data_IF_497520152375
#
_entry.id   IF_497520152375
#
_cell.length_a   1.000
_cell.length_b   1.000
_cell.length_c   1.000
_cell.angle_alpha   90.00
_cell.angle_beta   90.00
_cell.angle_gamma   90.00
#
_symmetry.space_group_name_H-M   'P 1'
#
loop_
_entity.id
_entity.type
_entity.pdbx_description
1 polymer ?
#
# COMPACT_ATOMS: atom_id res chain seq x y z
N UNK A 1 -7.72 2.15 21.34
CA UNK A 1 -6.97 3.04 20.51
C UNK A 1 -7.46 3.85 19.33
N UNK A 2 -6.92 5.48 19.09
CA UNK A 2 -7.16 5.90 18.26
C UNK A 2 -7.57 5.77 16.88
N UNK A 3 -8.38 5.97 16.28
CA UNK A 3 -8.46 5.48 14.47
C UNK A 3 -8.89 6.35 13.94
N UNK A 4 -8.88 6.57 12.41
CA UNK A 4 -9.74 7.28 11.53
C UNK A 4 -10.54 5.71 10.81
N UNK A 5 -11.83 5.86 10.85
CA UNK A 5 -12.56 4.92 10.66
C UNK A 5 -14.26 4.92 9.70
N UNK A 6 -14.57 4.10 9.04
CA UNK A 6 -15.48 4.67 8.37
C UNK A 6 -16.74 4.01 9.05
N UNK A 7 -17.15 4.60 10.21
CA UNK A 7 -17.91 4.38 11.30
C UNK A 7 -20.15 4.30 10.48
N UNK A 8 -20.03 5.07 9.34
CA UNK A 8 -21.38 5.23 9.15
C UNK A 8 -21.33 4.61 7.35
N UNK A 9 -22.96 4.71 7.29
CA UNK A 9 -22.84 4.10 5.25
C UNK A 9 -22.97 5.25 4.48
N UNK A 10 -22.28 6.64 4.94
CA UNK A 10 -22.41 8.09 4.40
C UNK A 10 -21.14 8.59 3.96
N UNK A 11 -21.18 9.37 2.96
CA UNK A 11 -19.78 10.34 2.62
C UNK A 11 -18.99 10.65 4.31
N UNK A 12 -17.43 10.29 4.26
CA UNK A 12 -17.00 10.76 5.41
C UNK A 12 -16.36 9.72 5.49
N UNK A 13 -15.25 9.55 6.66
CA UNK A 13 -14.36 8.98 7.37
C UNK A 13 -14.22 9.87 9.00
N UNK A 14 -14.51 8.96 9.70
CA UNK A 14 -14.62 9.78 11.14
C UNK A 14 -13.53 9.08 12.23
N UNK A 15 -12.70 10.41 13.28
CA UNK A 15 -12.58 9.84 14.57
C UNK A 15 -13.16 8.77 15.44
N UNK A 16 -12.76 7.47 15.52
CA UNK A 16 -13.19 6.71 16.38
C UNK A 16 -12.38 6.01 17.38
N UNK A 17 -12.76 5.51 18.43
CA UNK A 17 -11.87 4.10 19.02
C UNK A 17 -12.30 2.80 19.00
N UNK A 18 -11.19 1.94 18.75
CA UNK A 18 -11.46 0.64 18.70
C UNK A 18 -10.57 -0.22 19.25
N UNK A 19 -10.39 -1.10 19.91
CA UNK A 19 -9.89 -2.50 20.94
C UNK A 19 -8.43 -2.20 19.90
N UNK A 20 -7.19 -2.62 20.73
CA UNK A 20 -5.97 -3.34 20.14
C UNK A 20 -5.87 -4.26 19.47
N UNK A 21 -5.31 -4.40 18.40
CA UNK A 21 -5.54 -5.61 17.55
C UNK A 21 -4.71 -6.60 18.52
N UNK A 22 -5.15 -7.88 18.35
CA UNK A 22 -4.65 -9.09 19.08
C UNK A 22 -4.03 -9.69 17.80
N UNK A 23 -2.17 -10.48 18.37
CA UNK A 23 -1.54 -10.43 17.33
C UNK A 23 -1.72 -12.23 17.23
N UNK A 24 -2.44 -13.15 16.34
CA UNK A 24 -2.57 -14.16 15.58
C UNK A 24 -0.69 -14.49 15.94
N UNK A 25 -0.55 -16.16 16.08
CA UNK A 25 0.61 -17.12 15.65
C UNK A 25 2.28 -16.62 15.17
N UNK A 26 0.90 -16.18 13.45
CA UNK A 26 2.09 -15.51 12.74
C UNK A 26 1.95 -14.22 12.41
N UNK A 27 1.50 -13.48 13.02
CA UNK A 27 0.91 -11.63 13.03
C UNK A 27 2.39 -10.66 13.23
N UNK A 28 2.34 -9.90 13.16
CA UNK A 28 3.21 -8.55 13.56
C UNK A 28 2.33 -7.48 14.17
N UNK A 29 2.45 -7.18 15.33
CA UNK A 29 1.67 -6.00 15.65
C UNK A 29 2.81 -4.47 15.35
N UNK A 30 2.39 -3.92 14.19
CA UNK A 30 3.40 -2.86 14.33
C UNK A 30 2.42 -1.23 14.53
N UNK A 31 3.01 -0.71 15.91
CA UNK A 31 2.71 1.09 16.26
C UNK A 31 3.45 1.50 14.63
N UNK A 32 2.12 2.13 14.10
CA UNK A 32 2.35 3.37 13.01
C UNK A 32 2.88 4.53 13.25
N UNK A 33 3.88 5.07 12.57
CA UNK A 33 4.43 5.94 12.57
C UNK A 33 3.98 7.42 11.70
N UNK A 34 3.92 6.70 10.34
CA UNK A 34 3.53 7.46 9.10
C UNK A 34 2.08 6.63 8.02
N UNK A 35 1.23 7.50 7.93
CA UNK A 35 0.64 6.81 6.72
C UNK A 35 0.12 7.38 5.36
N UNK A 36 0.18 7.22 4.12
CA UNK A 36 -0.09 8.19 3.06
C UNK A 36 -1.91 7.64 2.94
N UNK A 37 -2.03 8.73 1.60
CA UNK A 37 -3.58 8.55 1.60
C UNK A 37 -3.75 7.92 0.03
N UNK A 38 -4.37 6.92 -0.26
CA UNK A 38 -4.70 6.66 -1.68
C UNK A 38 -5.70 6.89 -1.96
N UNK A 39 -5.94 6.72 -3.57
CA UNK A 39 -7.13 6.93 -3.90
C UNK A 39 -8.17 5.94 -3.96
N UNK A 40 -7.93 4.90 -3.12
CA UNK A 40 -9.02 3.75 -2.76
C UNK A 40 -9.82 4.58 -1.28
N UNK A 41 -8.79 5.56 -0.82
CA UNK A 41 -9.34 6.33 0.33
C UNK A 41 -10.50 7.36 0.39
N UNK A 42 -10.21 7.73 -0.80
CA UNK A 42 -11.03 8.90 -1.41
C UNK A 42 -12.22 8.03 -1.84
N UNK A 43 -12.24 6.94 -2.64
CA UNK A 43 -13.75 6.39 -2.54
C UNK A 43 -14.50 5.77 -1.70
N UNK A 44 -13.66 5.29 -0.95
CA UNK A 44 -14.46 5.09 0.55
C UNK A 44 -14.81 6.21 1.39
N UNK A 45 -14.15 7.37 1.36
CA UNK A 45 -14.39 8.67 1.84
C UNK A 45 -15.97 8.98 1.28
N UNK A 46 -16.10 9.23 0.09
CA UNK A 46 -17.11 9.58 -0.88
C UNK A 46 -18.11 8.33 -1.12
N UNK A 47 -18.21 7.55 -0.28
CA UNK A 47 -19.40 6.25 -0.56
C UNK A 47 -19.57 5.93 -1.33
N UNK A 48 -18.75 5.74 -2.38
CA UNK A 48 -19.75 5.70 -4.02
C UNK A 48 -19.68 4.20 -4.11
N UNK A 49 -20.34 3.22 -5.39
CA UNK A 49 -20.99 2.28 -5.70
C UNK A 49 -19.97 1.06 -5.15
N UNK A 50 -18.60 1.31 -5.50
CA UNK A 50 -17.60 0.38 -5.25
C UNK A 50 -17.71 -0.06 -3.32
N UNK A 51 -17.42 1.31 -2.93
CA UNK A 51 -17.44 1.09 -1.36
C UNK A 51 -18.56 1.06 -0.55
N UNK A 52 -19.53 0.96 -1.42
CA UNK A 52 -21.41 0.50 -0.46
C UNK A 52 -20.92 -1.03 -1.13
N UNK A 53 -20.40 -1.75 -1.98
CA UNK A 53 -20.40 -2.75 -2.21
C UNK A 53 -19.13 -4.00 -0.93
N UNK A 54 -18.28 -2.94 -1.09
CA UNK A 54 -16.97 -3.91 -0.68
C UNK A 54 -16.35 -3.35 0.98
N UNK A 55 -16.71 -2.58 1.43
CA UNK A 55 -16.26 -1.87 3.10
C UNK A 55 -17.13 -2.10 3.87
N UNK A 56 -16.89 -3.05 5.31
CA UNK A 56 -17.31 -3.19 6.18
C UNK A 56 -17.69 -2.32 6.93
N UNK A 57 -18.26 -2.27 7.52
CA UNK A 57 -19.36 -0.50 8.63
C UNK A 57 -19.66 -1.16 9.94
N UNK A 58 -18.42 -1.43 10.67
CA UNK A 58 -17.45 -0.28 10.55
C UNK A 58 -16.59 -0.65 10.61
N UNK A 59 -15.11 0.07 10.67
CA UNK A 59 -13.82 -0.19 9.84
C UNK A 59 -12.76 0.60 9.88
N UNK A 60 -11.69 0.52 10.65
CA UNK A 60 -10.74 1.22 10.27
C UNK A 60 -9.80 1.37 8.85
N UNK A 61 -9.68 2.37 8.26
CA UNK A 61 -9.47 2.32 6.71
C UNK A 61 -7.87 2.65 7.06
N UNK A 62 -7.49 3.28 5.55
CA UNK A 62 -5.66 3.18 4.91
C UNK A 62 -5.24 1.82 5.26
N UNK A 63 -4.21 2.06 4.54
CA UNK A 63 -3.55 0.85 3.64
C UNK A 63 -1.93 0.86 3.52
N UNK A 64 -1.59 2.64 2.98
CA UNK A 64 -0.36 2.71 2.88
C UNK A 64 0.23 3.31 4.28
N UNK A 65 1.42 2.68 4.59
CA UNK A 65 1.99 2.78 6.20
C UNK A 65 3.49 2.57 6.36
N UNK A 66 4.17 2.99 7.30
CA UNK A 66 5.35 2.26 8.00
C UNK A 66 5.16 2.48 9.53
N UNK A 67 6.10 1.71 10.19
CA UNK A 67 5.48 1.65 11.83
C UNK A 67 6.89 0.53 12.25
N UNK A 68 7.17 0.36 13.47
CA UNK A 68 8.06 -0.27 14.23
C UNK A 68 7.07 -1.53 14.98
N UNK A 69 7.68 -2.69 14.85
CA UNK A 69 7.16 -3.79 15.36
C UNK A 69 7.22 -3.65 16.82
N UNK A 70 6.33 -3.83 17.83
CA UNK A 70 6.34 -3.79 18.88
C UNK A 70 5.74 -5.00 19.82
N UNK A 71 5.39 -6.25 18.87
CA UNK A 71 4.76 -7.36 19.26
C UNK A 71 4.88 -8.04 18.04
N UNK A 72 5.17 -9.77 18.29
CA UNK A 72 5.37 -10.48 17.53
C UNK A 72 4.38 -11.83 17.97
N UNK A 73 4.05 -12.52 17.00
CA UNK A 73 3.01 -14.37 17.02
C UNK A 73 4.28 -15.08 17.50
N UNK A 74 4.35 -16.00 18.07
CA UNK A 74 4.83 -17.30 18.30
C UNK A 74 5.34 -17.83 17.32
N UNK A 75 5.13 -17.78 16.06
CA UNK A 75 5.26 -18.50 14.99
C UNK A 75 6.56 -18.08 13.75
N UNK A 76 6.81 -16.63 14.13
CA UNK A 76 7.58 -14.96 13.16
C UNK A 76 8.61 -15.57 13.20
N UNK A 77 9.40 -15.37 12.06
CA UNK A 77 10.51 -15.81 12.01
C UNK A 77 11.07 -14.53 11.48
N UNK A 78 12.50 -14.48 11.52
CA UNK A 78 13.41 -13.60 10.86
C UNK A 78 13.01 -11.95 10.74
N UNK A 79 11.90 -11.41 11.90
CA UNK A 79 11.73 -9.61 12.14
C UNK A 79 11.66 -10.24 13.95
N UNK A 80 11.82 -8.73 14.43
CA UNK A 80 12.03 -8.40 15.53
C UNK A 80 11.35 -7.19 16.03
N UNK A 81 10.89 -7.59 17.50
CA UNK A 81 10.91 -5.97 18.42
C UNK A 81 11.44 -5.11 18.02
N UNK A 82 10.98 -3.65 17.65
CA UNK A 82 11.91 -2.52 17.20
C UNK A 82 12.07 -2.50 15.88
N UNK A 83 12.16 -3.60 15.33
CA UNK A 83 12.33 -3.32 13.78
C UNK A 83 11.28 -2.37 13.22
N UNK A 84 11.91 -1.86 11.96
CA UNK A 84 11.29 -0.57 11.00
C UNK A 84 10.41 -1.17 10.02
N UNK A 85 9.67 -1.06 9.81
CA UNK A 85 8.73 -1.90 9.02
C UNK A 85 7.59 -0.89 7.95
N UNK A 86 7.04 -1.28 6.66
CA UNK A 86 6.25 -1.23 6.02
C UNK A 86 5.67 -2.70 5.58
N UNK A 87 4.70 -2.96 4.52
CA UNK A 87 4.31 -3.74 4.38
C UNK A 87 3.37 -3.53 3.58
N UNK A 88 2.53 -5.35 2.78
CA UNK A 88 2.12 -5.01 1.54
C UNK A 88 0.41 -5.29 1.90
N UNK A 89 -0.18 -4.34 2.15
CA UNK A 89 -1.83 -4.54 1.63
C UNK A 89 -2.16 -5.77 1.64
N UNK A 90 -2.30 -6.28 0.67
CA UNK A 90 -3.20 -7.65 -0.21
C UNK A 90 -2.68 -8.90 0.83
N UNK A 91 -3.42 -9.42 1.67
CA UNK A 91 -2.85 -10.44 2.41
C UNK A 91 -3.75 -11.95 1.54
N UNK A 92 -2.47 -12.25 0.90
CA UNK A 92 -2.71 -13.76 -0.27
C UNK A 92 -3.19 -14.49 0.88
N UNK A 93 -4.22 -15.92 0.68
CA UNK A 93 -4.57 -17.06 1.08
C UNK A 93 -3.65 -18.37 1.29
N UNK A 94 -2.79 -18.17 0.30
CA UNK A 94 -1.67 -19.09 0.24
C UNK A 94 -1.50 -20.07 -0.31
N UNK A 95 -3.31 -20.88 -0.60
CA UNK A 95 -3.38 -22.38 -1.14
C UNK A 95 -4.21 -22.25 -2.15
N UNK A 96 -4.55 -21.19 -3.02
CA UNK A 96 -5.53 -21.47 -4.35
C UNK A 96 -4.84 -21.45 -5.41
N UNK A 97 -4.97 -22.10 -6.55
CA UNK A 97 -4.16 -21.80 -7.68
C UNK A 97 -3.04 -21.03 -7.90
N UNK A 98 -3.19 -20.23 -7.76
CA UNK A 98 -2.75 -18.99 -8.31
C UNK A 98 -1.48 -18.97 -7.34
N UNK A 99 -1.97 -18.67 -5.69
CA UNK A 99 -0.95 -18.69 -5.15
C UNK A 99 0.11 -19.73 -4.68
N UNK A 100 -0.22 -21.06 -5.48
CA UNK A 100 0.68 -22.07 -5.30
C UNK A 100 1.23 -22.11 -7.00
N UNK A 101 0.74 -21.29 -7.48
CA UNK A 101 1.58 -21.24 -8.79
C UNK A 101 2.99 -20.05 -8.73
N UNK A 102 3.19 -19.48 -7.42
CA UNK A 102 4.19 -18.06 -7.22
C UNK A 102 3.38 -17.18 -7.61
N UNK A 103 2.07 -17.04 -8.27
CA UNK A 103 1.26 -15.73 -8.60
C UNK A 103 0.65 -15.00 -7.68
N UNK A 104 1.01 -14.95 -6.22
CA UNK A 104 0.26 -14.37 -5.32
C UNK A 104 -0.52 -13.19 -5.84
N UNK A 105 0.10 -12.30 -6.26
CA UNK A 105 -0.94 -10.85 -6.76
C UNK A 105 -2.21 -11.11 -7.53
N UNK A 106 -2.57 -12.60 -7.95
CA UNK A 106 -3.69 -13.13 -8.75
C UNK A 106 -4.20 -14.04 -7.81
N UNK A 107 -4.10 -13.70 -6.27
CA UNK A 107 -4.55 -14.42 -5.52
C UNK A 107 -6.37 -14.30 -5.54
N UNK A 108 -7.06 -15.29 -5.67
CA UNK A 108 -8.68 -14.96 -5.56
C UNK A 108 -9.25 -14.68 -4.49
N UNK A 109 -8.69 -15.02 -3.49
CA UNK A 109 -9.07 -14.64 -2.27
C UNK A 109 -8.06 -13.75 -1.38
N UNK A 110 -8.11 -12.71 -1.86
CA UNK A 110 -7.23 -11.43 -1.21
C UNK A 110 -8.06 -11.23 -0.57
N UNK A 111 -7.72 -10.56 0.65
CA UNK A 111 -7.72 -9.69 1.42
C UNK A 111 -6.99 -8.18 1.88
N UNK A 112 -8.05 -7.57 1.82
CA UNK A 112 -7.03 -5.91 1.51
C UNK A 112 -7.07 -5.22 3.03
N UNK A 113 -6.37 -4.86 3.22
CA UNK A 113 -5.37 -3.76 4.70
C UNK A 113 -7.02 -2.48 4.35
N UNK A 114 -7.10 -2.23 5.20
CA UNK A 114 -7.96 -1.12 4.90
C UNK A 114 -8.69 -0.68 4.07
N UNK A 115 -9.59 -2.14 3.58
CA UNK A 115 -10.46 -2.79 2.80
C UNK A 115 -11.49 -3.67 3.07
N UNK A 116 -10.85 -4.64 3.25
CA UNK A 116 -11.68 -6.10 3.82
C UNK A 116 -11.40 -6.56 5.21
N UNK A 117 -10.60 -5.80 6.18
CA UNK A 117 -9.82 -5.81 7.15
C UNK A 117 -9.31 -4.54 7.59
N UNK A 118 -9.47 -4.18 9.41
CA UNK A 118 -8.75 -3.16 9.86
C UNK A 118 -7.55 -2.73 8.75
N UNK A 119 -7.47 -1.39 8.81
CA UNK A 119 -6.06 -0.64 8.32
C UNK A 119 -5.41 0.61 9.02
N UNK A 120 -4.05 1.11 8.51
CA UNK A 120 -3.25 1.43 8.95
C UNK A 120 -3.69 2.92 9.77
N UNK A 121 -4.88 3.56 9.44
CA UNK A 121 -5.13 5.07 9.91
C UNK A 121 -5.53 4.41 11.30
N UNK A 122 -4.25 4.43 11.74
CA UNK A 122 -4.43 3.90 13.41
C UNK A 122 -3.56 4.39 14.31
N UNK A 123 -3.67 3.95 15.39
CA UNK A 123 -2.13 3.61 16.38
C UNK A 123 -1.22 2.56 16.04
N UNK A 124 -2.21 1.41 16.00
CA UNK A 124 -1.46 -0.10 15.46
C UNK A 124 -2.24 -0.86 14.38
N UNK A 125 -1.76 -1.62 13.77
CA UNK A 125 -1.55 -2.37 12.67
C UNK A 125 -1.63 -3.87 13.27
N UNK A 126 -2.16 -5.13 13.14
CA UNK A 126 -1.80 -6.21 13.25
C UNK A 126 -2.17 -6.71 11.96
N UNK A 127 -1.02 -7.47 11.37
CA UNK A 127 -0.46 -7.94 9.93
C UNK A 127 -0.09 -9.25 9.90
N UNK A 128 -0.07 -10.00 8.84
CA UNK A 128 1.03 -11.36 8.58
C UNK A 128 2.49 -10.81 8.49
N UNK A 129 3.61 -11.79 8.89
CA UNK A 129 4.56 -11.24 9.34
C UNK A 129 5.05 -11.49 7.16
N UNK A 130 4.46 -12.62 6.79
CA UNK A 130 4.75 -12.59 5.28
C UNK A 130 4.68 -11.39 4.34
N UNK A 131 3.64 -10.51 5.35
CA UNK A 131 3.49 -9.10 4.33
C UNK A 131 3.80 -8.07 4.80
N UNK A 132 5.23 -8.22 5.76
CA UNK A 132 5.82 -6.91 6.30
C UNK A 132 6.99 -7.20 5.78
N UNK A 133 7.79 -5.82 5.18
CA UNK A 133 9.42 -5.80 4.67
C UNK A 133 9.77 -4.88 6.14
N UNK A 134 11.29 -5.72 6.20
CA UNK A 134 11.76 -4.97 6.46
C UNK A 134 12.42 -3.54 6.38
N UNK A 135 13.05 -2.16 6.49
CA UNK A 135 13.19 -0.81 5.83
C UNK A 135 14.84 -0.79 6.10
N UNK A 136 15.37 -0.60 5.29
CA UNK A 136 17.40 0.67 5.78
C UNK A 136 16.79 1.68 6.31
N UNK A 137 17.87 1.51 7.41
CA UNK A 137 17.13 3.23 8.58
C UNK A 137 17.45 4.15 7.77
N UNK A 138 17.99 4.14 6.01
CA UNK A 138 18.45 5.07 5.10
C UNK A 138 17.18 5.52 4.53
N UNK A 139 16.48 4.90 4.37
CA UNK A 139 15.02 5.48 4.14
C UNK A 139 13.70 6.08 5.16
N UNK A 140 13.40 7.64 4.85
CA UNK A 140 13.06 8.21 5.40
C UNK A 140 11.12 7.86 5.59
N UNK A 141 10.74 8.24 7.17
CA UNK A 141 9.39 7.60 6.93
C UNK A 141 8.54 7.94 6.30
N UNK A 142 8.71 9.05 5.55
CA UNK A 142 7.73 9.24 4.65
C UNK A 142 7.69 9.10 3.28
N UNK A 143 9.12 8.53 2.56
CA UNK A 143 9.12 7.42 1.70
C UNK A 143 8.56 6.03 2.33
N UNK A 144 8.80 5.71 3.32
CA UNK A 144 8.52 4.24 3.50
C UNK A 144 6.75 4.05 3.92
N UNK A 145 6.40 5.39 4.14
CA UNK A 145 5.18 5.42 4.38
C UNK A 145 4.29 4.78 2.67
N UNK A 146 4.94 5.31 1.57
CA UNK A 146 4.09 5.14 0.18
C UNK A 146 4.88 3.93 -0.60
N UNK A 147 5.35 2.71 -0.08
CA UNK A 147 6.02 2.08 -0.71
C UNK A 147 5.33 0.99 -0.90
N UNK A 148 3.45 0.75 -0.61
CA UNK A 148 2.70 0.63 -1.74
C UNK A 148 2.71 0.88 -2.87
N UNK A 149 2.00 2.01 -3.28
CA UNK A 149 1.86 2.52 -4.60
C UNK A 149 3.26 2.23 -5.36
N UNK A 150 4.69 2.71 -4.54
CA UNK A 150 5.88 2.70 -5.36
C UNK A 150 5.80 0.76 -6.04
N UNK A 151 5.55 0.22 -5.06
CA UNK A 151 5.57 -1.34 -5.44
C UNK A 151 4.47 -1.61 -6.39
N UNK A 152 3.42 -1.26 -6.69
CA UNK A 152 2.59 -1.22 -7.96
C UNK A 152 3.13 -0.50 -9.21
N UNK A 153 3.63 0.50 -9.01
CA UNK A 153 4.61 1.39 -10.04
C UNK A 153 6.04 0.18 -10.37
N UNK A 154 6.80 -0.30 -9.74
CA UNK A 154 7.46 -0.93 -10.11
C UNK A 154 7.19 -2.04 -10.43
N UNK A 155 6.26 -2.89 -10.02
CA UNK A 155 5.23 -4.26 -10.59
C UNK A 155 5.27 -3.79 -12.56
N UNK A 156 4.42 -2.70 -12.46
CA UNK A 156 3.84 -2.16 -13.57
C UNK A 156 5.09 -2.14 -14.92
N UNK A 157 5.70 -1.23 -13.95
CA UNK A 157 7.07 -0.77 -15.38
C UNK A 157 7.98 -1.90 -15.71
N UNK A 158 8.11 -3.14 -14.60
CA UNK A 158 9.16 -4.44 -15.00
C UNK A 158 8.16 -5.40 -15.20
N UNK A 159 6.65 -5.18 -15.47
CA UNK A 159 6.34 -6.23 -16.38
C UNK A 159 6.47 -7.16 -17.56
N UNK A 160 7.39 -5.99 -17.94
CA UNK A 160 7.79 -5.84 -19.92
C UNK A 160 9.32 -5.82 -19.33
N UNK A 161 10.22 -5.98 -20.64
CA UNK A 161 11.40 -5.63 -20.61
C UNK A 161 11.49 -4.13 -21.52
N UNK A 162 11.82 -3.01 -20.79
CA UNK A 162 12.17 -1.75 -21.06
C UNK A 162 12.88 -0.95 -21.42
N UNK A 163 14.26 -2.18 -21.33
CA UNK A 163 16.18 -1.81 -21.54
C UNK A 163 15.87 -1.23 -23.12
N UNK A 164 16.18 -0.38 -23.09
CA UNK A 164 16.49 -0.01 -24.88
C UNK A 164 15.08 0.74 -25.67
N UNK A 165 14.12 0.25 -24.71
CA UNK A 165 12.81 0.67 -25.46
C UNK A 165 12.17 2.31 -25.46
N UNK A 166 10.92 2.40 -26.21
CA UNK A 166 10.35 3.25 -25.88
C UNK A 166 9.19 3.04 -24.93
N UNK A 167 9.06 3.85 -24.17
CA UNK A 167 7.78 3.58 -23.29
C UNK A 167 6.82 4.67 -23.05
N UNK A 168 5.65 4.36 -23.04
CA UNK A 168 4.49 5.06 -23.05
C UNK A 168 3.48 4.88 -21.62
N UNK A 169 3.79 5.70 -21.05
CA UNK A 169 3.12 5.97 -19.58
C UNK A 169 1.69 6.99 -19.36
N UNK A 170 0.47 6.22 -19.49
CA UNK A 170 -1.07 7.16 -19.40
C UNK A 170 -1.07 7.31 -17.79
N UNK A 171 -1.41 8.60 -17.27
CA UNK A 171 -1.54 8.97 -16.50
C UNK A 171 -0.37 8.98 -15.14
N UNK A 172 0.05 10.79 -15.24
CA UNK A 172 0.73 11.53 -14.26
C UNK A 172 0.12 11.65 -12.72
N UNK A 173 -0.44 11.10 -12.19
CA UNK A 173 -0.96 10.46 -10.97
C UNK A 173 0.33 9.85 -10.33
N UNK A 174 0.43 9.66 -8.83
CA UNK A 174 1.82 9.17 -8.23
C UNK A 174 2.27 8.36 -8.82
N UNK A 175 1.72 6.95 -8.77
CA UNK A 175 1.91 5.73 -9.34
C UNK A 175 2.68 5.65 -11.13
N UNK A 176 1.97 6.80 -12.19
CA UNK A 176 2.66 6.95 -13.22
C UNK A 176 3.42 8.03 -13.28
N UNK A 177 4.19 8.85 -12.13
CA UNK A 177 5.59 9.45 -11.84
C UNK A 177 6.22 8.66 -11.39
N UNK A 178 5.98 7.58 -10.48
CA UNK A 178 6.94 6.37 -9.54
C UNK A 178 7.47 5.35 -11.26
N UNK A 179 6.28 5.11 -11.97
CA UNK A 179 6.69 4.43 -13.01
C UNK A 179 7.61 4.82 -13.79
N UNK A 180 7.38 6.09 -14.31
CA UNK A 180 8.41 6.86 -15.28
C UNK A 180 9.46 7.15 -14.42
N UNK A 181 9.76 7.09 -13.29
CA UNK A 181 11.49 6.89 -12.58
C UNK A 181 11.74 5.99 -12.43
N UNK A 182 11.12 4.55 -11.90
CA UNK A 182 11.55 3.11 -12.68
C UNK A 182 11.71 2.96 -13.88
N UNK A 183 10.78 2.97 -15.23
CA UNK A 183 11.17 2.86 -16.51
C UNK A 183 12.69 3.71 -16.59
N UNK A 184 13.26 4.43 -16.39
CA UNK A 184 14.15 5.42 -17.17
C UNK A 184 15.32 5.14 -16.18
N UNK A 185 15.12 4.53 -14.73
CA UNK A 185 16.27 3.65 -13.96
C UNK A 185 16.65 2.74 -15.00
N UNK A 186 15.99 1.96 -14.98
CA UNK A 186 15.92 0.34 -15.78
C UNK A 186 16.48 0.66 -16.68
N UNK A 187 16.92 1.66 -17.74
CA UNK A 187 17.16 1.79 -18.96
C UNK A 187 16.49 1.91 -20.28
N UNK A 188 15.32 2.45 -20.13
CA UNK A 188 14.29 3.00 -21.17
C UNK A 188 14.84 4.11 -21.66
N UNK A 189 14.83 4.01 -23.07
CA UNK A 189 15.18 4.87 -24.16
C UNK A 189 14.64 6.10 -23.81
N UNK A 190 13.73 6.20 -24.15
CA UNK A 190 12.46 7.38 -23.95
C UNK A 190 11.80 6.47 -23.25
N UNK A 191 11.18 7.78 -22.14
CA UNK A 191 9.79 7.69 -21.60
C UNK A 191 8.81 8.98 -21.84
N UNK A 192 7.64 8.55 -22.19
CA UNK A 192 6.75 9.38 -22.36
C UNK A 192 5.60 9.41 -21.26
N UNK A 193 4.93 10.24 -20.62
CA UNK A 193 3.89 10.40 -19.50
C UNK A 193 2.88 11.61 -19.96
N UNK A 194 1.78 10.73 -19.49
CA UNK A 194 0.36 12.18 -20.35
C UNK A 194 -0.63 11.67 -19.33
N UNK A 195 -1.21 12.93 -19.09
CA UNK A 195 -2.25 13.46 -18.22
C UNK A 195 -3.27 14.05 -18.93
N UNK A 196 -4.73 14.26 -18.45
CA UNK A 196 -5.33 15.52 -19.20
C UNK A 196 -5.37 16.79 -17.97
N UNK A 197 -4.65 16.93 -17.18
CA UNK A 197 -4.19 17.83 -15.82
C UNK A 197 -2.79 17.76 -16.21
N UNK A 198 -2.72 19.20 -16.19
CA UNK A 198 -1.52 20.13 -16.45
C UNK A 198 -0.69 20.37 -15.25
N UNK A 199 -1.24 20.41 -14.05
CA UNK A 199 -0.66 20.56 -12.92
C UNK A 199 0.14 19.02 -12.73
N UNK A 200 -0.63 18.12 -12.89
CA UNK A 200 -0.17 16.54 -13.31
C UNK A 200 1.25 16.65 -13.61
N UNK A 201 1.03 17.38 -14.91
CA UNK A 201 1.93 16.81 -15.99
C UNK A 201 3.32 18.00 -15.41
N UNK A 202 3.27 18.78 -15.31
CA UNK A 202 4.17 19.60 -14.42
C UNK A 202 4.69 18.98 -13.54
N UNK A 203 4.40 18.63 -12.53
CA UNK A 203 4.95 17.79 -11.52
C UNK A 203 5.75 16.64 -11.79
N UNK A 204 5.25 16.07 -12.57
CA UNK A 204 5.92 14.76 -13.47
C UNK A 204 6.99 15.38 -14.22
N UNK A 205 7.52 16.21 -14.73
CA UNK A 205 8.20 17.30 -15.40
C UNK A 205 9.37 17.83 -14.27
N UNK A 206 8.80 18.39 -13.19
CA UNK A 206 9.90 18.83 -12.25
C UNK A 206 10.69 17.35 -10.89
N UNK A 207 10.14 16.58 -11.04
CA UNK A 207 10.34 15.09 -10.38
C UNK A 207 10.94 13.82 -11.37
N UNK A 208 10.83 14.54 -12.58
CA UNK A 208 11.35 13.39 -13.57
C UNK A 208 12.90 13.58 -14.45
N UNK A 209 12.76 15.31 -14.44
CA UNK A 209 13.72 15.87 -15.73
C UNK A 209 14.77 16.12 -14.89
N UNK A 210 15.39 15.73 -13.54
CA UNK A 210 16.58 15.40 -12.71
C UNK A 210 17.19 14.74 -13.38
#
# INVERSE_FOLDING_TARGET
>A
MRTLAKTKREPGIWMAEAPKPQVGPNDVLIRIRKTAICGTDMHIYNWDAWAQKTIPVPMAVGHEYCGRIVELGSEVKGLKKGDRVSGEGHITCGYCRNCRAGRRHLCRNTVGVGVNRPGAFAQYLAIPADNTFRLSDSIPDDIAAILDPFGNATHTALAFNVVGEDVLITGAGPIGIMATAVARFTGARHVVITDVNDYRLELARRNIAA
#
